data_IF_899784147321
#
_entry.id   IF_899784147321
#
_cell.length_a   1.000
_cell.length_b   1.000
_cell.length_c   1.000
_cell.angle_alpha   90.00
_cell.angle_beta   90.00
_cell.angle_gamma   90.00
#
_symmetry.space_group_name_H-M   'P 1'
#
loop_
_entity.id
_entity.type
_entity.pdbx_description
1 polymer ?
#
# COMPACT_ATOMS: atom_id res chain seq x y z
N UNK A 1 28.41 -29.84 -18.70
CA UNK A 1 27.12 -30.03 -17.99
C UNK A 1 27.39 -28.83 -16.01
N UNK A 2 26.97 -27.84 -16.52
CA UNK A 2 27.27 -26.66 -15.17
C UNK A 2 26.03 -27.23 -14.17
N UNK A 3 26.48 -28.27 -13.25
CA UNK A 3 25.27 -28.53 -12.40
C UNK A 3 26.62 -28.11 -11.43
N UNK A 4 26.11 -26.99 -10.29
CA UNK A 4 26.99 -26.86 -9.16
C UNK A 4 26.92 -25.37 -8.56
N UNK A 5 26.73 -24.27 -9.70
CA UNK A 5 26.85 -22.65 -9.25
C UNK A 5 25.53 -22.47 -8.38
N UNK A 6 26.01 -21.50 -7.41
CA UNK A 6 24.62 -20.95 -6.63
C UNK A 6 24.12 -20.01 -7.96
N UNK A 7 22.51 -20.29 -7.72
CA UNK A 7 22.26 -18.79 -8.53
C UNK A 7 22.68 -17.15 -8.39
N UNK A 8 23.33 -16.27 -9.15
CA UNK A 8 24.04 -15.20 -8.73
C UNK A 8 22.72 -14.93 -8.17
N UNK A 9 22.49 -14.49 -6.93
CA UNK A 9 21.69 -13.56 -5.98
C UNK A 9 21.34 -11.91 -6.90
N UNK A 10 20.86 -12.01 -7.32
CA UNK A 10 20.20 -10.55 -7.98
C UNK A 10 20.04 -9.67 -7.07
N UNK A 11 20.87 -8.76 -6.39
CA UNK A 11 20.31 -7.60 -5.24
C UNK A 11 19.16 -7.47 -6.09
N UNK A 12 17.82 -7.41 -5.10
CA UNK A 12 16.59 -7.00 -5.65
C UNK A 12 16.58 -5.05 -5.87
N UNK A 13 16.71 -4.44 -7.02
CA UNK A 13 16.38 -3.19 -6.97
C UNK A 13 16.14 -2.56 -5.35
N UNK A 14 16.25 -1.39 -4.57
CA UNK A 14 15.45 -0.54 -3.33
C UNK A 14 13.81 -0.91 -4.52
N UNK A 15 13.21 -1.13 -3.23
CA UNK A 15 11.81 -0.68 -3.35
C UNK A 15 11.49 1.00 -3.66
N UNK A 16 11.21 1.36 -4.35
CA UNK A 16 11.44 3.26 -4.44
C UNK A 16 9.30 3.57 -4.01
N UNK A 17 9.39 3.99 -3.32
CA UNK A 17 8.09 4.96 -2.69
C UNK A 17 8.15 6.58 -3.01
N UNK A 18 7.04 6.84 -2.97
CA UNK A 18 6.67 8.57 -3.52
C UNK A 18 6.92 8.91 -1.74
N UNK A 19 7.84 10.48 -1.18
CA UNK A 19 7.98 10.91 -0.30
C UNK A 19 6.25 11.98 -0.19
N UNK A 20 5.93 12.39 0.63
CA UNK A 20 5.04 13.64 1.32
C UNK A 20 4.97 14.36 -0.14
N UNK A 21 6.24 15.08 -0.06
CA UNK A 21 6.24 16.29 -1.15
C UNK A 21 5.67 15.71 -2.91
N UNK A 22 6.40 14.26 -2.86
CA UNK A 22 6.44 14.02 -4.18
C UNK A 22 4.47 12.96 -4.06
N UNK A 23 3.81 12.73 -2.85
CA UNK A 23 2.98 12.75 -3.00
C UNK A 23 1.85 14.03 -2.87
N UNK A 24 1.94 15.15 -2.73
CA UNK A 24 1.57 16.08 -3.23
C UNK A 24 1.21 16.87 -4.38
N UNK A 25 2.43 17.11 -4.76
CA UNK A 25 2.84 17.26 -6.32
C UNK A 25 1.92 16.30 -7.11
N UNK A 26 2.35 15.18 -7.16
CA UNK A 26 1.28 13.99 -7.92
C UNK A 26 -0.18 14.13 -7.87
N UNK A 27 -0.54 14.33 -6.55
CA UNK A 27 -1.85 14.69 -6.68
C UNK A 27 -2.56 16.01 -7.06
N UNK A 28 -1.73 16.82 -6.98
CA UNK A 28 -1.54 18.24 -8.06
C UNK A 28 -1.72 17.99 -9.44
N UNK A 29 -1.16 17.06 -9.94
CA UNK A 29 -0.63 17.19 -11.56
C UNK A 29 -1.65 16.54 -11.98
N UNK A 30 -2.52 15.06 -11.08
CA UNK A 30 -3.67 14.52 -11.94
C UNK A 30 -5.05 14.80 -11.26
N UNK A 31 -5.78 14.79 -12.31
CA UNK A 31 -7.09 15.58 -11.92
C UNK A 31 -8.07 14.25 -12.59
N UNK A 32 -9.64 14.27 -12.38
CA UNK A 32 -10.39 13.45 -12.47
C UNK A 32 -10.48 12.43 -12.20
N UNK A 33 -10.10 11.32 -12.69
CA UNK A 33 -10.46 9.55 -12.11
C UNK A 33 -8.87 9.57 -11.95
N UNK A 34 -7.86 10.24 -12.66
CA UNK A 34 -6.41 9.85 -12.17
C UNK A 34 -6.07 10.52 -11.00
N UNK A 35 -7.24 11.73 -10.50
CA UNK A 35 -6.47 12.02 -8.83
C UNK A 35 -7.47 10.89 -8.18
N UNK A 36 -8.74 10.49 -8.59
CA UNK A 36 -9.48 9.77 -7.46
C UNK A 36 -9.26 8.19 -7.43
N UNK A 37 -8.43 7.48 -8.46
CA UNK A 37 -7.70 6.49 -8.51
C UNK A 37 -6.33 6.52 -7.33
N UNK A 38 -5.54 7.73 -7.33
CA UNK A 38 -4.85 7.50 -6.88
C UNK A 38 -4.67 8.04 -5.41
N UNK A 39 -6.13 8.42 -5.17
CA UNK A 39 -6.43 8.48 -3.52
C UNK A 39 -6.63 7.33 -2.85
N UNK A 40 -7.33 6.51 -3.68
CA UNK A 40 -7.66 5.44 -3.47
C UNK A 40 -6.29 4.22 -3.01
N UNK A 41 -5.31 4.25 -4.31
CA UNK A 41 -4.18 3.89 -4.19
C UNK A 41 -3.47 3.94 -3.13
N UNK A 42 -3.28 5.31 -2.83
CA UNK A 42 -3.02 5.71 -1.56
C UNK A 42 -3.46 5.58 0.12
N UNK A 43 -4.37 5.05 -0.36
CA UNK A 43 -5.23 4.89 0.80
C UNK A 43 -5.41 3.53 0.97
N UNK A 44 -5.60 2.81 0.11
CA UNK A 44 -5.78 1.60 0.51
C UNK A 44 -4.29 0.39 0.24
N UNK A 45 -3.29 0.82 -0.39
CA UNK A 45 -2.46 0.26 -1.36
C UNK A 45 -2.41 -0.83 -2.49
N UNK A 46 -3.55 -0.77 -2.68
CA UNK A 46 -4.73 -1.63 -3.84
C UNK A 46 -3.43 -1.30 -5.06
N UNK A 47 -3.17 -2.57 -6.01
CA UNK A 47 -2.29 -3.15 -7.19
C UNK A 47 -3.34 -2.17 -8.25
N UNK A 48 -2.56 -1.24 -8.95
CA UNK A 48 -3.14 -0.59 -10.31
C UNK A 48 -4.14 -1.00 -10.66
N UNK A 49 -3.99 -2.12 -11.19
CA UNK A 49 -5.02 -3.45 -11.86
C UNK A 49 -6.79 -3.48 -10.80
N UNK A 50 -6.32 -3.25 -9.86
CA UNK A 50 -7.15 -4.19 -8.73
C UNK A 50 -8.23 -2.67 -8.66
N UNK A 51 -7.42 -1.62 -8.45
CA UNK A 51 -8.05 -0.68 -8.29
C UNK A 51 -8.58 0.47 -9.67
N UNK A 52 -7.82 -0.22 -10.93
CA UNK A 52 -8.80 0.45 -12.09
C UNK A 52 -9.84 -0.31 -12.34
N UNK A 53 -9.69 -1.65 -11.56
CA UNK A 53 -11.13 -2.46 -12.15
C UNK A 53 -12.18 -2.09 -11.00
N UNK A 54 -11.93 -1.11 -9.97
CA UNK A 54 -12.75 -0.84 -9.10
C UNK A 54 -14.38 -0.67 -9.48
N UNK A 55 -15.28 -1.14 -9.03
CA UNK A 55 -16.62 -1.11 -8.98
C UNK A 55 -17.13 -0.43 -7.73
N UNK A 56 -18.65 0.41 -8.38
CA UNK A 56 -19.49 1.01 -6.87
C UNK A 56 -20.02 -0.08 -6.23
N UNK A 57 -20.29 -0.85 -6.42
CA UNK A 57 -20.88 -2.43 -5.75
C UNK A 57 -19.94 -3.25 -4.68
N UNK A 58 -18.28 -2.66 -4.83
CA UNK A 58 -17.37 -3.02 -3.81
C UNK A 58 -17.51 -1.73 -3.36
N UNK A 59 -17.83 -1.20 -2.77
CA UNK A 59 -17.50 -0.33 -1.65
C UNK A 59 -18.92 -0.21 -0.97
N UNK A 60 -18.76 -0.98 0.07
CA UNK A 60 -20.18 -0.99 1.38
C UNK A 60 -19.63 -0.46 2.72
N UNK A 61 -20.50 0.50 3.11
CA UNK A 61 -20.08 1.03 4.36
C UNK A 61 -18.87 1.46 4.87
N UNK A 62 -18.34 2.40 3.84
CA UNK A 62 -16.84 2.69 3.83
C UNK A 62 -15.80 1.37 3.82
N UNK A 63 -15.95 0.26 3.29
CA UNK A 63 -14.83 -0.61 3.32
C UNK A 63 -15.11 -0.75 1.39
N UNK A 64 -13.73 -1.26 0.72
CA UNK A 64 -13.46 -1.05 -0.43
C UNK A 64 -13.29 -2.85 0.00
N UNK A 65 -13.60 -3.51 -1.37
CA UNK A 65 -13.31 -5.16 -1.27
C UNK A 65 -12.58 -4.82 -2.33
N UNK A 66 -11.67 -6.04 -2.83
CA UNK A 66 -10.75 -6.33 -3.61
C UNK A 66 -10.73 -7.50 -3.89
N UNK A 67 -11.39 -7.96 -4.92
CA UNK A 67 -11.82 -9.46 -5.29
C UNK A 67 -10.23 -9.84 -5.89
N UNK A 68 -10.38 -10.92 -5.86
CA UNK A 68 -9.29 -12.23 -6.68
C UNK A 68 -7.98 -11.51 -7.25
N UNK A 69 -7.18 -11.47 -6.68
CA UNK A 69 -5.77 -11.84 -7.55
C UNK A 69 -5.52 -13.32 -8.09
N UNK A 70 -4.42 -13.85 -8.82
CA UNK A 70 -4.05 -15.23 -8.55
C UNK A 70 -3.91 -15.71 -7.94
N UNK A 71 -3.84 -15.02 -6.39
CA UNK A 71 -4.22 -16.19 -5.13
C UNK A 71 -5.06 -15.99 -4.79
N UNK A 72 -6.10 -15.94 -5.22
CA UNK A 72 -7.54 -16.53 -4.41
C UNK A 72 -7.80 -15.35 -3.09
N UNK A 73 -7.59 -14.28 -2.39
CA UNK A 73 -7.91 -13.94 -1.06
C UNK A 73 -8.45 -12.83 -1.48
N UNK A 74 -9.70 -12.58 -1.09
CA UNK A 74 -10.47 -11.13 -0.97
C UNK A 74 -9.58 -10.76 0.35
N UNK A 75 -9.84 -9.11 -0.12
CA UNK A 75 -9.13 -8.26 1.24
C UNK A 75 -10.02 -7.21 1.08
N UNK A 76 -10.63 -6.34 2.52
CA UNK A 76 -11.65 -5.42 2.63
C UNK A 76 -10.87 -4.68 3.59
N UNK A 77 -10.63 -3.40 2.87
CA UNK A 77 -9.89 -2.11 3.39
C UNK A 77 -10.78 -1.06 4.02
N UNK A 78 -10.36 -0.89 5.39
CA UNK A 78 -11.64 0.63 5.60
C UNK A 78 -10.96 1.70 5.18
N UNK A 79 -12.10 2.55 4.71
CA UNK A 79 -11.70 3.76 4.00
C UNK A 79 -12.30 4.85 4.89
N UNK A 80 -12.01 6.47 4.56
CA UNK A 80 -13.02 7.44 5.55
C UNK A 80 -14.04 7.72 4.89
N UNK A 81 -14.97 8.06 5.53
CA UNK A 81 -16.15 9.31 4.63
C UNK A 81 -15.49 9.69 3.57
N UNK A 82 -14.71 11.04 3.76
CA UNK A 82 -13.96 11.72 2.42
C UNK A 82 -13.24 10.92 1.42
N UNK A 83 -12.70 9.74 1.62
CA UNK A 83 -11.97 9.13 0.78
C UNK A 83 -12.83 8.45 -0.31
N UNK A 84 -14.37 8.30 0.24
CA UNK A 84 -15.27 7.48 -0.12
C UNK A 84 -16.61 8.59 -1.06
N UNK A 85 -17.04 9.85 -0.36
CA UNK A 85 -17.05 10.81 -1.09
C UNK A 85 -16.95 11.25 -2.52
N UNK A 86 -15.21 11.29 -2.43
CA UNK A 86 -14.48 11.60 -3.56
C UNK A 86 -14.69 10.51 -4.07
N UNK A 87 -14.34 9.09 -4.05
CA UNK A 87 -14.09 8.17 -5.25
C UNK A 87 -14.97 7.51 -5.83
N UNK A 88 -16.09 7.31 -4.58
CA UNK A 88 -18.07 6.34 -5.54
C UNK A 88 -18.83 7.54 -5.94
N UNK A 89 -18.55 7.69 -7.52
CA UNK A 89 -19.00 8.96 -7.84
C UNK A 89 -20.30 8.42 -8.23
N UNK A 90 -20.76 7.33 -8.46
CA UNK A 90 -22.04 6.73 -8.82
C UNK A 90 -22.22 5.40 -7.84
N UNK A 91 -23.68 4.79 -8.04
CA UNK A 91 -24.03 4.18 -7.36
C UNK A 91 -23.92 2.65 -7.84
N UNK A 92 -23.75 2.36 -9.41
CA UNK A 92 -23.44 1.09 -10.32
C UNK A 92 -21.72 1.22 -11.23
N UNK A 93 -21.38 0.27 -11.45
CA UNK A 93 -20.37 0.37 -12.54
C UNK A 93 -19.28 0.43 -11.75
N UNK A 94 -18.15 1.11 -12.84
CA UNK A 94 -16.35 0.61 -13.48
C UNK A 94 -16.19 2.07 -12.62
N UNK A 95 -15.39 2.11 -11.43
CA UNK A 95 -15.24 3.71 -10.79
C UNK A 95 -14.11 4.33 -11.46
N UNK A 96 -13.67 3.61 -12.28
CA UNK A 96 -12.66 4.80 -12.46
C UNK A 96 -12.20 4.32 -14.18
N UNK A 97 -11.81 5.50 -15.55
CA UNK A 97 -11.82 5.68 -16.83
C UNK A 97 -9.83 6.07 -16.78
N UNK A 98 -9.12 5.37 -16.48
CA UNK A 98 -7.90 6.23 -17.18
C UNK A 98 -7.30 5.38 -17.90
N UNK A 99 -6.21 6.11 -18.51
CA UNK A 99 -5.38 6.01 -19.51
C UNK A 99 -4.15 5.62 -18.39
N UNK A 100 -3.30 4.20 -18.41
CA UNK A 100 -2.39 4.18 -17.89
C UNK A 100 -1.21 5.13 -18.37
N UNK A 101 -0.66 4.59 -19.47
CA UNK A 101 0.37 5.26 -20.16
C UNK A 101 0.74 6.89 -19.94
N UNK A 102 -0.90 7.74 -20.34
CA UNK A 102 -0.27 9.22 -19.67
C UNK A 102 -0.33 9.07 -18.32
N UNK A 103 -1.26 8.52 -17.29
CA UNK A 103 -0.74 8.92 -15.79
C UNK A 103 0.57 8.34 -15.35
N UNK A 104 1.53 7.51 -16.08
CA UNK A 104 2.63 7.02 -16.09
C UNK A 104 3.80 8.10 -16.38
N UNK A 105 3.46 9.18 -17.44
CA UNK A 105 4.24 10.00 -17.61
C UNK A 105 4.09 11.19 -16.70
N UNK A 106 3.17 11.36 -16.13
CA UNK A 106 2.68 12.52 -14.78
C UNK A 106 3.71 11.75 -13.74
N UNK A 107 3.39 10.67 -13.49
CA UNK A 107 4.18 10.03 -12.55
C UNK A 107 5.49 10.45 -12.85
N UNK A 108 6.11 9.86 -13.94
CA UNK A 108 7.42 9.96 -14.10
C UNK A 108 7.87 11.35 -14.06
N UNK A 109 7.10 12.48 -14.35
CA UNK A 109 7.70 13.60 -14.09
C UNK A 109 7.61 14.24 -12.73
N UNK A 110 6.79 13.33 -12.00
CA UNK A 110 7.43 14.04 -10.24
C UNK A 110 8.42 13.04 -9.62
N UNK A 111 8.20 11.69 -10.29
CA UNK A 111 9.35 10.80 -9.89
C UNK A 111 10.43 10.39 -10.95
N UNK A 112 11.69 11.12 -11.38
CA UNK A 112 12.45 10.78 -12.85
C UNK A 112 13.00 9.42 -12.57
N UNK A 113 13.63 9.33 -11.10
CA UNK A 113 14.33 8.09 -10.72
C UNK A 113 13.68 6.96 -10.52
N UNK A 114 12.18 6.73 -11.12
CA UNK A 114 11.22 5.68 -10.76
C UNK A 114 12.16 4.41 -11.48
N UNK A 115 12.30 3.40 -11.60
CA UNK A 115 13.08 2.09 -11.70
C UNK A 115 12.08 1.83 -12.66
N UNK A 116 12.32 0.94 -13.75
CA UNK A 116 11.34 0.67 -15.08
C UNK A 116 10.92 -0.21 -14.35
N UNK A 117 9.55 -0.67 -14.66
CA UNK A 117 8.51 -1.51 -13.87
C UNK A 117 8.06 -1.37 -12.83
N UNK A 118 8.46 -0.28 -12.04
CA UNK A 118 7.69 -0.06 -10.56
C UNK A 118 6.69 0.93 -11.07
N UNK A 119 6.36 1.43 -11.77
CA UNK A 119 5.32 2.37 -11.75
C UNK A 119 3.96 2.36 -11.59
N UNK A 120 3.95 0.76 -11.73
CA UNK A 120 2.38 -0.01 -11.62
C UNK A 120 2.18 -0.16 -10.10
N UNK A 121 3.49 -0.34 -9.10
CA UNK A 121 3.33 -0.19 -7.66
C UNK A 121 3.70 0.26 -6.76
N UNK A 122 4.08 1.55 -7.47
CA UNK A 122 4.52 2.53 -6.80
C UNK A 122 3.93 2.72 -5.91
N UNK A 123 2.85 3.69 -5.61
CA UNK A 123 1.77 3.81 -4.63
C UNK A 123 0.97 2.81 -3.69
N UNK A 124 1.48 2.21 -4.17
CA UNK A 124 1.19 0.81 -3.37
C UNK A 124 2.37 0.58 -2.02
N UNK A 125 3.52 0.78 -2.75
CA UNK A 125 4.85 1.03 -1.94
C UNK A 125 4.65 2.42 -1.02
N UNK A 126 4.18 3.17 -1.91
CA UNK A 126 4.24 4.63 -0.83
C UNK A 126 3.03 4.28 0.27
N UNK A 127 1.93 3.65 -0.15
CA UNK A 127 1.11 2.91 0.94
C UNK A 127 1.65 2.00 2.34
N UNK A 128 2.22 1.19 1.71
CA UNK A 128 2.86 0.31 2.95
C UNK A 128 4.58 0.91 3.27
N UNK A 129 4.79 2.16 2.54
CA UNK A 129 6.22 2.56 3.34
C UNK A 129 5.83 3.36 4.48
N UNK A 130 4.90 4.56 4.14
CA UNK A 130 4.28 5.51 5.11
C UNK A 130 3.17 4.36 5.65
N UNK A 131 2.80 3.67 5.95
CA UNK A 131 2.21 3.29 7.10
C UNK A 131 2.89 2.27 7.57
N UNK A 132 4.15 1.58 7.61
CA UNK A 132 5.40 1.18 8.31
C UNK A 132 6.16 2.33 9.27
N UNK A 133 6.55 3.67 8.80
CA UNK A 133 6.83 5.00 8.97
C UNK A 133 6.07 5.68 10.26
N UNK A 134 4.67 5.32 9.68
CA UNK A 134 3.92 5.59 10.98
C UNK A 134 3.45 4.67 12.10
N UNK A 135 4.26 4.00 12.50
CA UNK A 135 4.28 3.05 13.11
C UNK A 135 3.40 1.67 13.43
N UNK A 136 2.65 1.72 12.27
CA UNK A 136 1.79 0.25 11.70
C UNK A 136 2.35 -0.83 11.96
N UNK A 137 1.32 -1.53 12.49
CA UNK A 137 1.73 -3.23 12.51
C UNK A 137 1.70 -3.98 11.14
N UNK A 138 2.90 -4.77 11.45
CA UNK A 138 3.50 -5.33 9.93
C UNK A 138 2.58 -6.31 9.64
N UNK A 139 1.98 -6.95 10.64
CA UNK A 139 1.02 -8.20 10.37
C UNK A 139 -0.30 -7.61 9.75
N UNK A 140 -0.68 -6.34 10.24
CA UNK A 140 -1.84 -6.02 9.72
C UNK A 140 -1.45 -5.33 8.42
N UNK A 141 -0.16 -4.69 7.74
CA UNK A 141 0.16 -4.24 6.83
C UNK A 141 -0.08 -5.37 5.91
N UNK A 142 0.44 -6.65 6.37
CA UNK A 142 0.65 -8.30 5.59
C UNK A 142 -1.15 -8.15 5.17
N UNK A 143 -2.13 -8.10 6.09
CA UNK A 143 -3.44 -8.30 5.77
C UNK A 143 -3.67 -7.01 4.57
N UNK A 144 -3.71 -5.93 4.81
CA UNK A 144 -4.03 -4.78 3.70
C UNK A 144 -3.39 -5.29 2.60
N UNK A 145 -1.99 -5.85 2.16
CA UNK A 145 -1.44 -6.24 1.62
C UNK A 145 -2.52 -7.19 0.27
N UNK A 146 -2.48 -8.29 1.57
CA UNK A 146 -3.09 -9.44 0.68
C UNK A 146 -1.62 -10.44 0.45
N UNK A 147 -0.53 -10.13 1.41
CA UNK A 147 0.64 -11.20 0.84
C UNK A 147 0.28 -12.34 1.34
N UNK A 148 1.01 -13.64 0.87
CA UNK A 148 0.88 -14.87 1.35
C UNK A 148 1.46 -15.42 2.13
N UNK A 149 2.48 -14.55 2.44
CA UNK A 149 3.61 -14.80 3.45
C UNK A 149 4.26 -13.33 3.82
N UNK A 150 4.71 -13.70 5.19
CA UNK A 150 5.27 -12.47 5.94
C UNK A 150 6.47 -11.62 5.47
N UNK A 151 6.98 -12.56 4.51
CA UNK A 151 8.53 -12.25 3.94
C UNK A 151 8.36 -11.31 3.00
N UNK A 152 7.11 -11.44 2.16
CA UNK A 152 6.60 -9.99 1.44
C UNK A 152 6.62 -8.92 1.82
N UNK A 153 5.99 -9.14 3.10
CA UNK A 153 5.82 -7.73 3.89
C UNK A 153 7.06 -6.92 4.71
N UNK A 154 8.06 -8.01 4.62
CA UNK A 154 9.07 -7.75 5.83
C UNK A 154 10.39 -6.92 4.57
N UNK A 155 9.77 -6.56 3.50
CA UNK A 155 10.39 -5.83 2.82
C UNK A 155 10.57 -4.07 3.18
N UNK A 156 9.38 -4.07 4.07
CA UNK A 156 9.33 -2.40 4.79
C UNK A 156 9.67 -2.31 6.54
N UNK A 157 9.82 -3.57 6.82
CA UNK A 157 10.32 -3.20 8.08
C UNK A 157 11.39 -2.32 8.87
N UNK A 158 12.31 -2.41 8.05
CA UNK A 158 12.89 -1.21 8.43
C UNK A 158 12.67 0.06 8.40
N UNK A 159 11.69 0.27 7.47
CA UNK A 159 10.78 1.86 7.88
C UNK A 159 9.83 1.80 9.47
N UNK A 160 9.81 0.53 10.03
CA UNK A 160 9.22 0.82 11.15
C UNK A 160 10.03 1.75 12.10
N UNK A 161 9.50 2.66 12.90
CA UNK A 161 10.60 3.09 14.18
C UNK A 161 10.65 2.11 14.96
N UNK A 162 11.98 2.22 15.91
CA UNK A 162 12.78 1.84 16.74
C UNK A 162 11.43 1.53 18.04
N UNK A 163 11.15 0.63 18.49
CA UNK A 163 10.06 0.58 19.64
C UNK A 163 11.24 -0.12 20.77
N UNK A 164 12.10 -0.75 21.30
CA UNK A 164 13.05 -1.33 21.86
C UNK A 164 12.76 -0.76 23.30
N UNK A 165 12.17 0.39 23.25
CA UNK A 165 11.52 0.58 24.86
C UNK A 165 10.12 0.52 25.06
N UNK A 166 9.18 -0.02 24.11
CA UNK A 166 7.48 -0.83 24.52
C UNK A 166 8.18 -2.54 24.90
N UNK A 167 9.52 -2.84 24.86
CA UNK A 167 9.62 -4.49 25.66
C UNK A 167 9.52 -3.58 27.24
N UNK A 168 9.36 -2.31 27.80
CA UNK A 168 9.17 -2.37 29.59
C UNK A 168 7.79 -1.74 29.43
N UNK A 169 7.27 -1.38 28.49
CA UNK A 169 5.90 -0.92 28.61
C UNK A 169 4.95 -1.91 28.36
N UNK A 170 5.32 -2.56 27.66
CA UNK A 170 4.12 -3.90 26.76
C UNK A 170 4.73 -5.05 27.65
N UNK A 171 5.43 -5.80 28.29
CA UNK A 171 5.32 -6.82 29.11
C UNK A 171 4.61 -7.09 29.85
N UNK A 172 4.66 -8.19 30.53
CA UNK A 172 3.31 -8.76 31.53
C UNK A 172 3.15 -7.78 32.95
N UNK A 173 4.43 -7.39 33.15
CA UNK A 173 4.67 -7.37 34.67
C UNK A 173 4.58 -4.94 34.46
N UNK A 174 4.30 -4.69 32.81
CA UNK A 174 4.06 -3.02 32.58
C UNK A 174 5.48 -2.18 33.13
N UNK A 175 6.34 -2.68 33.17
CA UNK A 175 7.50 -1.80 33.79
C UNK A 175 7.92 -2.13 35.12
N UNK A 176 6.80 -2.72 36.09
CA UNK A 176 7.05 -2.88 37.20
C UNK A 176 7.57 -3.80 37.95
N UNK A 177 7.33 -4.53 39.01
CA UNK A 177 8.21 -5.99 39.63
C UNK A 177 6.87 -6.51 40.02
N UNK A 178 5.54 -6.01 40.61
CA UNK A 178 4.57 -6.70 40.92
C UNK A 178 3.35 -6.62 39.54
N UNK A 179 2.70 -7.39 39.93
CA UNK A 179 1.35 -7.92 38.99
C UNK A 179 0.39 -7.04 39.24
N UNK A 180 -0.02 -5.87 39.17
CA UNK A 180 -1.33 -4.59 39.71
C UNK A 180 -2.68 -5.55 39.36
N UNK A 181 -2.74 -6.18 40.10
CA UNK A 181 -4.41 -7.02 40.56
C UNK A 181 -5.29 -5.47 40.09
N UNK A 182 -6.01 -5.57 39.38
CA UNK A 182 -6.94 -4.73 38.44
C UNK A 182 -8.48 -5.61 39.24
#
# INVERSE_FOLDING_TARGET
>A
PLRALPSLKRKSPEMTYLTTEEIAKLLDAVSGDARRITLLCLSTGARWGEAKNLRAEHIINNRVTFNKTKNGKVRIIPVSDEVVSEIKTKKSGLLFDVNYEEYRKVLRSVKPDLPKGQAVHVLRHTFAAHFMINGGNILTLQRIMGHATIQQTMTYAHLAPDFLQDAISLNPLKGGIHISST
#
